data_IF_993367451583
#
_entry.id   IF_993367451583
#
_cell.length_a   1.000
_cell.length_b   1.000
_cell.length_c   1.000
_cell.angle_alpha   90.00
_cell.angle_beta   90.00
_cell.angle_gamma   90.00
#
_symmetry.space_group_name_H-M   'P 1'
#
loop_
_entity.id
_entity.type
_entity.pdbx_description
1 polymer ?
#
# COMPACT_ATOMS: atom_id res chain seq x y z
N UNK A 1 9.65 31.34 -20.80
CA UNK A 1 9.11 29.89 -20.63
C UNK A 1 8.55 29.91 -18.79
N UNK A 2 7.49 29.85 -18.44
CA UNK A 2 6.82 29.96 -16.97
C UNK A 2 7.35 28.74 -16.37
N UNK A 3 8.14 29.12 -15.48
CA UNK A 3 8.89 27.74 -14.48
C UNK A 3 8.31 27.76 -13.26
N UNK A 4 7.36 26.27 -12.42
CA UNK A 4 7.40 26.07 -11.06
C UNK A 4 8.29 25.36 -10.15
N UNK A 5 8.80 26.10 -9.49
CA UNK A 5 9.30 25.54 -8.34
C UNK A 5 8.82 24.99 -7.14
N UNK A 6 8.71 23.72 -7.03
CA UNK A 6 8.13 22.66 -5.98
C UNK A 6 9.22 22.37 -4.78
N UNK A 7 9.29 22.45 -3.39
CA UNK A 7 10.08 21.93 -2.54
C UNK A 7 9.76 20.44 -2.73
N UNK A 8 10.60 19.46 -2.26
CA UNK A 8 10.40 17.80 -2.17
C UNK A 8 11.40 17.65 -1.13
N UNK A 9 11.10 17.47 0.15
CA UNK A 9 12.10 16.95 1.17
C UNK A 9 13.45 18.02 0.66
N UNK A 10 14.95 17.57 1.06
CA UNK A 10 15.52 18.71 0.59
C UNK A 10 15.84 19.26 -0.80
N UNK A 11 14.95 18.57 -2.24
CA UNK A 11 15.20 18.81 -3.08
C UNK A 11 14.11 19.94 -3.70
N UNK A 12 14.30 20.30 -5.00
CA UNK A 12 13.64 21.30 -5.87
C UNK A 12 13.43 20.76 -7.06
N UNK A 13 11.77 20.75 -7.43
CA UNK A 13 11.30 19.89 -8.55
C UNK A 13 11.25 21.46 -9.21
N UNK A 14 11.79 21.10 -10.29
CA UNK A 14 11.82 22.66 -11.35
C UNK A 14 10.69 21.82 -12.45
N UNK A 15 9.90 22.50 -12.79
CA UNK A 15 8.88 22.16 -13.82
C UNK A 15 8.66 23.28 -14.76
N UNK A 16 8.18 23.22 -15.77
CA UNK A 16 7.93 23.76 -17.25
C UNK A 16 7.20 23.55 -18.61
N UNK A 17 6.61 24.04 -18.99
CA UNK A 17 5.91 24.17 -20.16
C UNK A 17 7.09 24.02 -21.45
N UNK A 18 7.33 22.83 -22.38
CA UNK A 18 8.04 23.22 -23.43
C UNK A 18 7.53 23.79 -24.96
N UNK A 19 8.27 23.75 -25.47
CA UNK A 19 7.93 23.99 -26.99
C UNK A 19 6.48 22.99 -27.90
N UNK A 20 6.72 22.19 -27.24
CA UNK A 20 5.42 21.32 -28.09
C UNK A 20 4.10 21.02 -27.45
N UNK A 21 3.95 21.66 -26.17
CA UNK A 21 2.76 21.79 -25.86
C UNK A 21 3.36 20.55 -24.28
N UNK A 22 4.56 20.02 -24.18
CA UNK A 22 4.87 18.88 -23.27
C UNK A 22 5.42 19.61 -21.84
N UNK A 23 5.81 18.60 -21.18
CA UNK A 23 6.45 19.48 -19.55
C UNK A 23 7.47 18.76 -19.35
N UNK A 24 8.58 19.63 -19.10
CA UNK A 24 10.13 19.12 -18.58
C UNK A 24 10.09 19.53 -17.55
N UNK A 25 11.26 19.06 -16.93
CA UNK A 25 11.34 19.15 -15.96
C UNK A 25 12.80 18.33 -15.46
N UNK A 26 13.34 19.22 -14.27
CA UNK A 26 14.23 18.89 -13.60
C UNK A 26 14.41 18.76 -12.13
N UNK A 27 15.29 17.89 -11.22
CA UNK A 27 15.39 18.30 -10.06
C UNK A 27 16.84 18.30 -9.37
N UNK A 28 16.51 19.27 -8.54
CA UNK A 28 17.48 19.89 -8.22
C UNK A 28 18.03 20.42 -6.72
N UNK A 29 19.28 19.98 -6.23
CA UNK A 29 19.27 19.19 -5.08
C UNK A 29 20.63 19.97 -4.42
N UNK A 30 20.80 20.97 -3.65
CA UNK A 30 21.72 21.35 -3.24
C UNK A 30 22.62 22.67 -4.01
N UNK A 31 21.76 23.04 -5.03
CA UNK A 31 21.48 23.78 -5.78
C UNK A 31 22.14 23.35 -7.51
N UNK A 32 22.55 21.63 -7.01
CA UNK A 32 22.81 21.32 -8.40
C UNK A 32 21.55 20.24 -8.79
N UNK A 33 21.78 20.39 -10.51
CA UNK A 33 20.65 19.01 -11.15
C UNK A 33 21.17 18.03 -11.09
N UNK A 34 20.59 17.01 -10.51
CA UNK A 34 20.77 15.80 -10.33
C UNK A 34 19.64 14.98 -11.97
N UNK A 35 20.40 13.78 -11.89
CA UNK A 35 19.88 12.72 -12.90
C UNK A 35 19.68 13.66 -14.27
N UNK A 36 18.60 12.66 -15.12
CA UNK A 36 18.17 13.82 -16.72
C UNK A 36 17.16 14.76 -16.57
N UNK A 37 17.39 15.74 -17.50
CA UNK A 37 15.96 16.34 -17.87
C UNK A 37 15.05 15.15 -18.07
N UNK A 38 13.77 15.11 -17.58
CA UNK A 38 12.59 14.58 -17.93
C UNK A 38 11.59 15.28 -18.43
N UNK A 39 10.97 14.57 -19.42
CA UNK A 39 10.11 15.28 -20.38
C UNK A 39 8.78 14.25 -20.21
N UNK A 40 7.32 14.57 -20.20
CA UNK A 40 6.35 13.89 -20.22
C UNK A 40 5.21 15.23 -21.02
N UNK A 41 3.95 14.30 -21.38
CA UNK A 41 3.20 15.14 -22.13
C UNK A 41 1.93 15.81 -20.99
N UNK A 42 2.44 14.60 -19.89
CA UNK A 42 1.43 14.90 -18.63
C UNK A 42 2.17 15.42 -17.25
N UNK A 43 2.07 16.67 -16.97
CA UNK A 43 2.30 17.41 -16.17
C UNK A 43 2.55 16.44 -14.52
N UNK A 44 1.77 15.94 -14.17
CA UNK A 44 0.95 15.26 -12.97
C UNK A 44 2.04 14.15 -12.69
N UNK A 45 2.00 13.16 -14.02
CA UNK A 45 3.21 12.07 -14.60
C UNK A 45 4.58 12.80 -14.56
N UNK A 46 4.83 13.78 -14.96
CA UNK A 46 6.29 14.56 -14.78
C UNK A 46 6.51 14.44 -13.42
N UNK A 47 5.51 15.26 -12.50
CA UNK A 47 5.88 15.64 -11.42
C UNK A 47 6.73 14.35 -10.44
N UNK A 48 5.46 13.47 -10.59
CA UNK A 48 5.66 12.33 -9.80
C UNK A 48 7.01 11.05 -10.14
N UNK A 49 7.61 11.27 -11.36
CA UNK A 49 8.74 10.75 -11.84
C UNK A 49 9.86 11.69 -11.46
N UNK A 50 9.36 12.95 -11.24
CA UNK A 50 11.04 14.18 -10.59
C UNK A 50 10.72 13.50 -9.10
N UNK A 51 9.62 13.39 -8.53
CA UNK A 51 9.97 12.72 -7.21
C UNK A 51 10.32 11.74 -6.61
N UNK A 52 10.45 10.67 -7.82
CA UNK A 52 11.14 9.40 -7.77
C UNK A 52 12.75 9.58 -7.96
N UNK A 53 12.34 10.32 -8.76
CA UNK A 53 14.26 10.96 -9.16
C UNK A 53 14.99 11.57 -8.15
N UNK A 54 14.10 12.23 -7.34
CA UNK A 54 14.78 12.90 -5.91
C UNK A 54 14.71 11.79 -4.95
N UNK A 55 14.04 11.14 -4.49
CA UNK A 55 14.07 9.99 -3.78
C UNK A 55 15.39 9.16 -3.97
N UNK A 56 15.74 9.38 -4.91
CA UNK A 56 17.27 8.13 -5.29
C UNK A 56 18.58 8.82 -4.22
N UNK A 57 18.45 10.07 -3.99
CA UNK A 57 19.36 11.01 -3.47
C UNK A 57 19.07 10.38 -1.92
N UNK A 58 18.08 9.96 -1.48
CA UNK A 58 18.25 9.34 -0.02
C UNK A 58 19.44 8.44 0.69
N UNK A 59 19.45 8.55 1.96
CA UNK A 59 20.76 7.59 2.24
C UNK A 59 20.38 6.66 2.63
N UNK A 60 18.72 5.90 2.73
CA UNK A 60 18.60 4.54 2.53
C UNK A 60 18.19 4.13 1.11
N UNK A 61 18.49 4.19 0.20
CA UNK A 61 18.02 4.44 -1.38
C UNK A 61 19.02 3.50 -1.30
N UNK A 62 18.43 2.16 -2.17
CA UNK A 62 19.33 0.85 -2.53
C UNK A 62 18.22 0.45 -3.86
N UNK A 63 17.48 1.19 -4.70
CA UNK A 63 16.98 0.83 -5.62
C UNK A 63 15.88 -0.59 -5.69
N UNK A 64 15.57 -0.51 -6.86
CA UNK A 64 14.50 -1.90 -6.99
C UNK A 64 15.64 -3.28 -6.84
N UNK A 65 16.88 -2.65 -7.73
CA UNK A 65 17.57 -4.45 -7.63
C UNK A 65 18.05 -4.52 -6.05
N UNK A 66 18.27 -3.51 -5.95
CA UNK A 66 18.76 -4.26 -4.18
C UNK A 66 17.75 -4.53 -3.08
N UNK A 67 16.00 -4.18 -3.30
CA UNK A 67 15.17 -4.56 -3.04
C UNK A 67 14.95 -5.91 -3.23
N UNK A 68 15.15 -6.32 -4.56
CA UNK A 68 15.26 -7.84 -5.02
C UNK A 68 16.39 -8.92 -4.41
N UNK A 69 17.55 -8.11 -4.12
CA UNK A 69 18.51 -8.90 -3.88
C UNK A 69 17.77 -9.01 -2.09
N UNK A 70 17.69 -8.26 -1.37
CA UNK A 70 17.56 -8.12 -0.04
C UNK A 70 16.34 -9.19 -0.12
N UNK A 71 15.49 -9.27 -0.98
CA UNK A 71 14.41 -10.32 -0.51
C UNK A 71 14.69 -11.94 -1.08
N UNK A 72 15.33 -11.91 -1.80
CA UNK A 72 16.38 -13.13 -2.15
C UNK A 72 16.96 -13.92 -0.56
N UNK A 73 17.51 -13.00 -0.54
CA UNK A 73 18.36 -13.18 1.00
C UNK A 73 17.33 -13.71 1.89
N UNK A 74 16.26 -12.96 2.14
CA UNK A 74 15.65 -13.32 3.23
C UNK A 74 14.70 -14.72 2.72
N UNK A 75 14.42 -14.80 1.51
CA UNK A 75 13.09 -15.70 1.01
C UNK A 75 14.18 -16.47 -0.43
N UNK A 76 14.69 -17.55 -0.18
CA UNK A 76 15.69 -18.32 -0.79
C UNK A 76 14.98 -18.86 -1.81
N UNK A 77 14.82 -18.79 -3.43
CA UNK A 77 13.85 -19.33 -4.24
C UNK A 77 12.53 -18.52 -4.72
N UNK A 78 12.23 -17.06 -4.04
CA UNK A 78 11.61 -15.77 -4.04
C UNK A 78 10.23 -16.80 -3.31
N UNK A 79 9.46 -15.95 -4.99
CA UNK A 79 7.76 -16.44 -4.74
C UNK A 79 7.54 -17.79 -4.44
N UNK A 80 8.68 -18.60 -5.43
CA UNK A 80 8.41 -20.05 -5.45
C UNK A 80 9.30 -20.98 -4.24
N UNK A 81 9.56 -19.98 -3.39
CA UNK A 81 11.18 -20.70 -2.63
C UNK A 81 10.16 -21.27 -1.56
N UNK A 82 10.22 -22.32 -0.70
CA UNK A 82 10.57 -23.53 0.45
C UNK A 82 9.77 -22.43 1.63
N UNK A 83 10.29 -21.64 1.93
CA UNK A 83 10.50 -20.59 2.99
C UNK A 83 9.19 -19.62 2.95
N UNK A 84 8.82 -19.84 1.56
CA UNK A 84 8.03 -18.33 1.27
C UNK A 84 6.64 -19.55 1.47
N UNK A 85 6.47 -20.34 0.58
CA UNK A 85 5.36 -20.97 0.36
C UNK A 85 5.01 -21.96 1.73
N UNK A 86 5.67 -22.17 2.42
CA UNK A 86 5.51 -23.08 3.35
C UNK A 86 4.36 -22.98 4.16
N UNK A 87 3.94 -23.73 5.00
CA UNK A 87 2.68 -23.35 5.90
C UNK A 87 2.64 -22.61 6.78
N UNK A 88 3.68 -21.94 7.64
CA UNK A 88 4.28 -20.77 8.38
C UNK A 88 4.52 -19.81 7.07
N UNK A 89 4.98 -20.05 5.94
CA UNK A 89 5.21 -18.94 4.98
C UNK A 89 4.22 -17.65 4.87
N UNK A 90 5.00 -16.50 4.18
CA UNK A 90 4.49 -15.41 4.26
C UNK A 90 3.64 -14.78 3.65
N UNK A 91 2.79 -15.85 2.33
CA UNK A 91 1.74 -15.68 1.34
C UNK A 91 0.71 -16.62 1.98
N UNK A 92 0.94 -17.49 2.78
CA UNK A 92 -0.20 -18.54 3.11
C UNK A 92 -1.26 -18.28 3.89
N UNK A 93 -1.05 -17.43 4.81
CA UNK A 93 -2.12 -16.90 6.41
C UNK A 93 -2.90 -15.77 5.39
N UNK A 94 -2.22 -15.15 4.48
CA UNK A 94 -2.59 -13.95 3.69
C UNK A 94 -4.07 -15.03 2.73
N UNK A 95 -3.55 -15.80 2.12
CA UNK A 95 -4.48 -16.34 1.04
C UNK A 95 -5.49 -17.03 1.58
N UNK A 96 -5.21 -17.79 3.02
CA UNK A 96 -6.18 -18.48 3.70
C UNK A 96 -7.37 -17.28 4.40
N UNK A 97 -6.57 -16.23 4.54
CA UNK A 97 -8.06 -15.40 4.93
C UNK A 97 -8.46 -14.71 3.76
N UNK A 98 -8.07 -14.77 2.55
CA UNK A 98 -8.33 -14.11 1.45
C UNK A 98 -9.68 -14.91 1.52
N UNK A 99 -9.71 -16.51 0.98
CA UNK A 99 -10.62 -17.32 1.56
C UNK A 99 -11.74 -16.77 2.08
N UNK A 100 -11.25 -17.11 2.96
CA UNK A 100 -12.22 -17.37 4.51
C UNK A 100 -13.30 -16.44 4.49
N UNK A 101 -12.37 -14.92 3.84
CA UNK A 101 -13.13 -13.71 3.83
C UNK A 101 -14.36 -13.69 2.26
N UNK A 102 -13.87 -14.56 1.69
CA UNK A 102 -14.95 -14.84 0.27
C UNK A 102 -15.83 -15.52 0.50
N UNK A 103 -15.63 -16.53 1.38
CA UNK A 103 -16.56 -17.29 1.65
C UNK A 103 -17.63 -16.78 2.43
N UNK A 104 -17.12 -16.43 3.58
CA UNK A 104 -18.24 -15.58 4.58
C UNK A 104 -19.34 -14.30 3.90
N UNK A 105 -18.41 -13.37 3.43
CA UNK A 105 -18.92 -12.31 2.62
C UNK A 105 -18.25 -11.27 1.51
N UNK A 106 -18.29 -12.37 0.43
CA UNK A 106 -17.97 -11.40 -0.75
C UNK A 106 -18.15 -10.31 -0.78
N UNK A 107 -17.20 -9.54 -1.91
CA UNK A 107 -17.24 -8.25 -1.94
C UNK A 107 -19.16 -7.82 -2.37
N UNK A 108 -19.47 -8.40 -3.09
CA UNK A 108 -20.72 -8.13 -3.83
C UNK A 108 -22.13 -8.74 -2.54
N UNK A 109 -22.02 -9.15 -1.84
CA UNK A 109 -22.89 -9.24 -0.52
C UNK A 109 -22.64 -8.11 0.35
N UNK A 110 -21.14 -8.04 0.56
CA UNK A 110 -20.56 -6.95 1.19
C UNK A 110 -21.44 -5.48 1.17
N UNK A 111 -21.53 -5.30 -0.19
CA UNK A 111 -22.52 -3.89 -0.39
C UNK A 111 -24.09 -4.19 -0.11
N UNK A 112 -24.71 -5.17 0.74
CA UNK A 112 -25.58 -5.14 1.12
C UNK A 112 -25.70 -5.46 2.74
N UNK A 113 -24.70 -5.68 2.79
CA UNK A 113 -24.04 -6.34 4.62
C UNK A 113 -25.25 -5.41 5.87
N UNK A 114 -25.26 -6.81 6.59
CA UNK A 114 -26.14 -6.19 7.83
C UNK A 114 -25.54 -6.10 8.90
N UNK A 115 -25.80 -5.97 10.24
CA UNK A 115 -25.03 -5.99 11.15
C UNK A 115 -24.56 -7.38 11.79
N UNK A 116 -25.86 -8.33 11.13
CA UNK A 116 -25.80 -9.93 11.24
C UNK A 116 -24.32 -10.25 10.41
N UNK A 117 -23.90 -9.73 9.17
CA UNK A 117 -22.44 -10.17 8.60
C UNK A 117 -21.46 -9.58 9.22
N UNK A 118 -21.41 -8.41 10.07
CA UNK A 118 -20.51 -7.66 10.97
C UNK A 118 -19.88 -8.76 12.21
N UNK A 119 -21.17 -9.35 12.66
CA UNK A 119 -21.10 -10.01 13.83
C UNK A 119 -20.33 -11.45 13.33
N UNK A 120 -20.39 -12.01 12.21
CA UNK A 120 -20.06 -13.11 11.47
C UNK A 120 -18.57 -12.88 11.16
N UNK A 121 -17.74 -11.77 10.34
CA UNK A 121 -17.02 -11.79 10.83
C UNK A 121 -16.19 -11.11 11.97
N UNK A 122 -16.57 -10.43 12.51
CA UNK A 122 -15.74 -10.04 14.10
C UNK A 122 -15.58 -11.32 14.75
N UNK A 123 -16.64 -12.61 14.89
CA UNK A 123 -16.21 -13.70 14.87
C UNK A 123 -15.17 -14.38 14.97
N UNK A 124 -14.97 -14.93 12.75
CA UNK A 124 -14.03 -15.17 12.49
C UNK A 124 -12.64 -14.69 12.83
N UNK A 125 -12.66 -12.68 13.04
CA UNK A 125 -11.49 -12.26 13.58
C UNK A 125 -11.25 -12.79 14.95
N UNK A 126 -12.03 -13.18 15.93
CA UNK A 126 -11.79 -13.73 17.17
C UNK A 126 -11.17 -15.46 17.14
N UNK A 127 -11.45 -15.76 15.95
CA UNK A 127 -10.58 -17.53 15.72
C UNK A 127 -9.52 -17.42 15.03
N UNK A 128 -9.02 -16.41 14.97
CA UNK A 128 -7.97 -16.07 13.97
C UNK A 128 -7.55 -16.34 12.70
N UNK A 129 -8.94 -16.51 12.22
CA UNK A 129 -9.63 -17.35 10.65
C UNK A 129 -9.07 -16.06 9.85
N UNK A 130 -8.97 -14.97 10.18
CA UNK A 130 -9.28 -13.92 9.49
C UNK A 130 -7.93 -12.90 9.33
N UNK A 131 -7.04 -13.34 10.64
CA UNK A 131 -5.83 -12.71 10.88
C UNK A 131 -4.49 -12.51 9.76
N UNK A 132 -4.26 -11.63 9.62
CA UNK A 132 -2.96 -11.41 8.44
C UNK A 132 -1.88 -10.35 9.21
N UNK A 133 -1.52 -10.86 10.81
CA UNK A 133 -0.29 -10.08 11.08
C UNK A 133 -0.76 -8.18 10.99
N UNK A 134 -2.08 -7.97 11.15
CA UNK A 134 -2.16 -6.41 11.68
C UNK A 134 -0.91 -6.05 12.86
N UNK A 135 -0.98 -4.75 11.98
CA UNK A 135 0.69 -3.92 12.44
C UNK A 135 0.29 -3.79 14.11
N UNK A 136 -0.73 -3.85 14.61
CA UNK A 136 -1.05 -3.41 15.86
C UNK A 136 -2.25 -4.35 17.14
N UNK A 137 -1.89 -4.67 17.95
CA UNK A 137 -3.21 -5.03 18.72
C UNK A 137 -4.71 -4.73 18.85
N UNK A 138 -4.83 -3.26 18.83
CA UNK A 138 -5.44 -1.81 18.68
C UNK A 138 -6.20 -1.84 17.90
N UNK A 139 -5.67 -1.82 16.79
CA UNK A 139 -6.39 -2.09 15.52
C UNK A 139 -7.18 -3.05 14.69
N UNK A 140 -6.72 -4.47 15.53
CA UNK A 140 -7.58 -5.48 15.44
C UNK A 140 -8.82 -5.78 16.34
N UNK A 141 -8.40 -5.19 17.72
CA UNK A 141 -9.30 -5.06 18.26
C UNK A 141 -10.56 -4.08 17.79
N UNK A 142 -9.93 -2.97 17.39
CA UNK A 142 -11.13 -1.96 16.92
C UNK A 142 -11.95 -2.39 15.78
N UNK A 143 -10.81 -3.04 14.51
CA UNK A 143 -12.03 -3.69 13.59
C UNK A 143 -12.99 -4.68 13.95
N UNK A 144 -12.49 -5.61 15.11
CA UNK A 144 -13.64 -6.30 15.71
C UNK A 144 -14.98 -5.35 16.16
N UNK A 145 -14.52 -4.65 16.50
CA UNK A 145 -15.37 -4.15 17.94
C UNK A 145 -16.46 -3.29 17.12
N UNK A 146 -15.73 -2.16 16.04
CA UNK A 146 -16.75 -1.72 14.75
C UNK A 146 -17.55 -3.25 14.45
N UNK A 147 -16.68 -4.28 13.78
CA UNK A 147 -17.68 -4.92 13.05
C UNK A 147 -18.65 -5.97 13.68
N UNK A 148 -18.59 -5.87 15.08
CA UNK A 148 -19.95 -6.56 16.14
C UNK A 148 -20.96 -5.56 16.42
N UNK A 149 -20.63 -3.65 16.51
CA UNK A 149 -21.90 -2.94 16.85
C UNK A 149 -21.99 -2.35 15.61
N UNK A 150 -21.80 -2.20 14.99
CA UNK A 150 -21.71 -1.25 13.76
C UNK A 150 -21.49 -2.19 12.03
N UNK A 151 -21.50 -3.52 12.22
CA UNK A 151 -20.55 -3.59 10.97
C UNK A 151 -21.39 -3.91 9.78
N UNK A 152 -22.93 -3.71 9.77
CA UNK A 152 -23.20 -3.33 8.41
C UNK A 152 -23.30 -1.97 7.50
N UNK A 153 -22.89 -0.87 8.44
CA UNK A 153 -22.31 0.21 7.99
C UNK A 153 -21.02 0.13 7.28
N UNK A 154 -20.24 -0.41 8.18
CA UNK A 154 -18.38 -0.25 8.42
C UNK A 154 -18.77 -1.31 7.36
N UNK A 155 -19.10 -2.32 6.70
CA UNK A 155 -18.58 -3.00 5.87
C UNK A 155 -19.22 -2.62 4.72
N UNK A 156 -20.62 -2.02 4.14
CA UNK A 156 -21.25 -1.36 3.00
C UNK A 156 -20.44 -0.04 2.33
N UNK A 157 -19.45 0.67 3.35
CA UNK A 157 -18.91 1.56 3.67
C UNK A 157 -17.32 0.87 2.47
N UNK A 158 -16.39 0.34 3.27
CA UNK A 158 -15.09 -0.71 2.97
C UNK A 158 -15.84 -1.36 1.57
N UNK A 159 -16.83 -1.64 1.22
CA UNK A 159 -17.06 -2.23 0.02
C UNK A 159 -17.43 -0.92 -0.97
N UNK A 160 -18.06 0.17 -0.61
CA UNK A 160 -17.92 1.22 -2.00
C UNK A 160 -16.69 1.55 -2.06
N UNK A 161 -15.65 1.72 -0.84
CA UNK A 161 -13.99 1.89 -1.27
C UNK A 161 -13.34 0.99 -2.15
N UNK A 162 -14.04 -0.40 -1.79
CA UNK A 162 -13.23 -1.17 -2.74
C UNK A 162 -13.57 -1.52 -4.06
N UNK A 163 -14.82 -0.63 -4.78
CA UNK A 163 -15.51 -0.53 -5.70
C UNK A 163 -14.86 0.68 -6.68
N UNK A 164 -13.78 1.39 -5.85
CA UNK A 164 -13.36 2.63 -6.08
C UNK A 164 -13.98 4.03 -5.92
N UNK A 165 -15.04 4.06 -4.95
CA UNK A 165 -15.53 5.09 -4.40
C UNK A 165 -15.00 5.94 -3.58
N UNK A 166 -13.24 5.75 -2.86
CA UNK A 166 -12.52 6.00 -2.02
C UNK A 166 -13.21 7.10 -1.40
N UNK A 167 -13.49 8.36 -1.56
CA UNK A 167 -13.93 9.24 -0.98
C UNK A 167 -14.99 9.11 -0.43
N UNK A 168 -16.37 8.43 -0.91
CA UNK A 168 -17.34 7.91 0.33
C UNK A 168 -17.51 6.75 1.05
N UNK A 169 -16.30 5.94 0.78
CA UNK A 169 -16.01 4.45 1.63
C UNK A 169 -14.92 5.23 2.85
N UNK A 170 -14.22 5.94 2.62
CA UNK A 170 -13.97 6.85 3.51
C UNK A 170 -14.43 7.14 4.96
N UNK A 171 -15.38 8.10 3.93
CA UNK A 171 -16.54 8.90 5.06
C UNK A 171 -16.91 7.93 5.47
N UNK A 172 -18.17 6.89 5.25
CA UNK A 172 -19.06 5.78 5.70
C UNK A 172 -18.32 4.99 6.60
N UNK A 173 -16.94 4.98 6.81
CA UNK A 173 -15.90 3.86 7.39
C UNK A 173 -15.75 4.75 8.60
N UNK A 174 -15.30 5.78 8.41
CA UNK A 174 -14.60 6.75 9.68
C UNK A 174 -15.86 7.21 10.56
N UNK A 175 -17.39 7.23 10.02
CA UNK A 175 -18.65 7.36 10.59
C UNK A 175 -19.01 6.21 11.68
N UNK A 176 -18.58 5.22 10.32
CA UNK A 176 -18.75 3.69 11.15
C UNK A 176 -18.40 3.68 12.69
N UNK A 177 -16.86 3.91 12.61
CA UNK A 177 -15.97 3.66 13.75
C UNK A 177 -15.76 4.47 14.70
N UNK A 178 -16.30 5.51 14.80
CA UNK A 178 -16.22 6.70 15.23
C UNK A 178 -16.45 6.83 16.74
N UNK A 179 -17.68 5.48 17.36
CA UNK A 179 -17.62 5.60 18.47
C UNK A 179 -16.23 4.39 19.17
N UNK A 180 -15.47 3.96 18.33
CA UNK A 180 -14.35 2.98 18.95
C UNK A 180 -13.17 3.23 18.54
N UNK A 181 -13.47 4.90 17.92
CA UNK A 181 -12.23 5.10 17.64
C UNK A 181 -11.65 6.03 16.57
N UNK A 182 -10.73 6.45 15.82
CA UNK A 182 -10.09 7.04 14.54
C UNK A 182 -10.05 5.47 13.74
N UNK A 183 -10.08 5.85 12.52
CA UNK A 183 -10.23 5.01 10.71
C UNK A 183 -8.24 5.15 11.16
N UNK A 184 -7.85 4.42 10.86
CA UNK A 184 -6.35 3.95 10.16
C UNK A 184 -6.26 3.23 9.02
N UNK A 185 -5.37 3.70 8.38
CA UNK A 185 -4.74 2.78 7.03
C UNK A 185 -4.76 1.19 7.35
N UNK A 186 -4.28 0.69 8.34
CA UNK A 186 -4.54 -0.38 8.10
C UNK A 186 -5.69 -1.25 8.18
N UNK A 187 -6.59 -0.65 8.85
CA UNK A 187 -7.97 -1.01 9.15
C UNK A 187 -8.86 -0.16 7.68
N UNK A 188 -8.92 0.88 7.33
CA UNK A 188 -9.54 1.42 6.12
C UNK A 188 -8.97 -0.06 4.57
N UNK A 189 -7.80 -0.29 4.64
CA UNK A 189 -7.23 -0.97 3.70
C UNK A 189 -7.40 -2.57 3.61
N UNK A 190 -7.75 -2.96 5.23
CA UNK A 190 -7.58 -4.54 5.12
C UNK A 190 -8.73 -5.20 4.63
N UNK A 191 -10.56 -4.95 4.44
CA UNK A 191 -11.28 -5.76 3.75
C UNK A 191 -10.58 -5.88 2.01
N UNK A 192 -10.79 -4.50 1.61
CA UNK A 192 -10.48 -4.06 0.21
C UNK A 192 -9.29 -4.85 0.09
N UNK A 193 -8.47 -5.31 0.76
CA UNK A 193 -7.08 -5.75 0.36
C UNK A 193 -7.49 -7.33 0.00
N UNK A 194 -8.13 -7.90 1.31
CA UNK A 194 -8.64 -9.17 0.97
C UNK A 194 -9.91 -9.91 -0.03
N UNK A 195 -10.67 -8.77 -0.52
CA UNK A 195 -11.85 -8.75 -1.50
C UNK A 195 -10.90 -8.85 -2.88
N UNK A 196 -10.22 -8.41 -3.21
CA UNK A 196 -9.24 -8.11 -4.45
C UNK A 196 -7.76 -7.97 -4.10
N UNK A 197 -7.31 -8.53 -4.16
CA UNK A 197 -5.62 -8.13 -3.80
C UNK A 197 -4.91 -8.06 -4.93
N UNK A 198 -6.11 -8.33 -6.19
CA UNK A 198 -5.43 -7.73 -7.80
C UNK A 198 -5.45 -6.45 -8.24
N UNK A 199 -6.32 -5.83 -7.24
CA UNK A 199 -6.96 -4.50 -7.57
C UNK A 199 -6.37 -3.10 -6.19
N UNK A 200 -6.34 -4.08 -4.85
CA UNK A 200 -6.38 -3.08 -3.46
C UNK A 200 -4.72 -4.26 -2.73
N UNK A 201 -4.50 -2.48 -2.29
CA UNK A 201 -3.06 -2.88 -1.48
C UNK A 201 -3.56 -2.25 -0.13
N UNK A 202 -3.08 -3.53 0.85
CA UNK A 202 -2.94 -3.30 2.42
C UNK A 202 -1.87 -2.69 2.77
N UNK A 203 -2.03 -1.53 3.85
CA UNK A 203 -1.00 -0.10 4.18
C UNK A 203 -0.93 -0.15 5.39
N UNK A 204 0.74 -1.36 5.44
CA UNK A 204 1.28 -0.99 6.62
C UNK A 204 2.15 0.15 6.90
N UNK A 205 1.62 1.22 7.56
CA UNK A 205 2.64 2.51 7.21
C UNK A 205 3.75 2.71 7.41
N UNK A 206 4.51 1.98 8.43
CA UNK A 206 6.30 1.55 8.88
C UNK A 206 7.04 1.25 7.44
N UNK A 207 6.41 -0.16 7.27
CA UNK A 207 7.15 -0.95 6.59
C UNK A 207 6.98 -0.07 5.04
N UNK A 208 5.56 0.08 4.96
CA UNK A 208 5.46 0.65 3.39
C UNK A 208 6.11 1.95 3.06
N UNK A 209 6.45 2.75 3.99
CA UNK A 209 7.04 3.97 3.94
C UNK A 209 8.57 3.81 3.92
N UNK A 210 9.17 2.55 4.69
CA UNK A 210 10.45 2.68 4.78
C UNK A 210 11.23 1.70 3.40
N UNK A 211 10.51 1.07 3.22
CA UNK A 211 10.41 0.23 1.26
C UNK A 211 10.28 1.78 0.61
N UNK A 212 9.46 2.60 0.57
CA UNK A 212 9.31 3.27 -0.35
C UNK A 212 10.49 4.33 -0.23
N UNK A 213 11.13 4.41 0.52
CA UNK A 213 12.38 5.27 1.06
C UNK A 213 13.58 4.76 0.44
N UNK A 214 13.06 3.19 0.26
CA UNK A 214 14.65 2.31 0.32
C UNK A 214 14.79 2.51 -1.73
N UNK A 215 14.03 2.38 -2.15
CA UNK A 215 13.48 2.15 -3.68
C UNK A 215 13.16 3.56 -4.45
N UNK A 216 13.18 4.66 -3.11
CA UNK A 216 13.07 5.87 -4.15
C UNK A 216 11.67 6.19 -4.83
N UNK A 217 10.67 6.00 -3.93
CA UNK A 217 9.49 5.87 -4.37
C UNK A 217 8.74 7.32 -3.25
N UNK A 218 7.88 8.23 -4.23
CA UNK A 218 7.26 9.14 -3.78
C UNK A 218 6.49 9.07 -2.54
N UNK A 219 6.00 7.63 -2.85
CA UNK A 219 5.05 7.61 -1.51
C UNK A 219 5.85 7.73 0.03
N UNK A 220 6.69 7.44 0.10
CA UNK A 220 8.02 7.99 1.54
C UNK A 220 7.49 9.45 2.07
N UNK A 221 7.42 10.57 0.89
CA UNK A 221 7.26 11.59 1.21
C UNK A 221 5.23 12.13 1.44
N UNK A 222 4.75 11.62 0.37
CA UNK A 222 3.43 11.44 -0.11
C UNK A 222 2.52 10.75 1.37
N UNK A 223 2.91 10.17 1.82
CA UNK A 223 2.29 9.10 3.14
C UNK A 223 2.01 10.46 4.06
N UNK A 224 0.87 10.35 4.54
CA UNK A 224 0.24 10.80 5.59
C UNK A 224 -0.71 10.19 6.31
N UNK A 225 -0.95 9.99 7.38
CA UNK A 225 -1.70 9.53 8.59
C UNK A 225 -3.35 10.14 8.49
N UNK A 226 -3.71 10.92 8.17
CA UNK A 226 -4.96 11.42 6.57
C UNK A 226 -5.24 10.46 6.03
N UNK A 227 -6.39 9.55 6.38
CA UNK A 227 -7.27 8.75 5.47
C UNK A 227 -8.14 9.57 3.70
N UNK A 228 -7.11 9.99 3.20
CA UNK A 228 -7.22 10.61 1.93
C UNK A 228 -7.38 9.66 0.79
N UNK A 229 -8.61 9.76 -0.26
CA UNK A 229 -8.25 9.29 -1.42
C UNK A 229 -6.87 9.08 -2.33
N UNK A 230 -6.22 10.53 -2.15
CA UNK A 230 -4.81 10.48 -2.50
C UNK A 230 -3.77 10.15 -2.06
N UNK A 231 -3.34 10.06 -1.15
CA UNK A 231 -2.77 8.57 -0.32
C UNK A 231 -2.82 7.30 -0.69
N UNK A 232 -4.03 7.08 -0.97
CA UNK A 232 -4.42 5.69 -1.00
C UNK A 232 -3.54 5.39 -2.73
N UNK A 233 -4.52 6.37 -3.76
CA UNK A 233 -3.62 6.40 -5.27
C UNK A 233 -2.24 6.35 -4.89
N UNK A 234 -1.31 6.82 -4.37
CA UNK A 234 0.15 6.64 -3.99
C UNK A 234 0.37 5.58 -3.71
N UNK A 235 -0.28 4.86 -2.66
CA UNK A 235 -0.47 3.70 -2.63
C UNK A 235 -0.22 2.87 -3.35
N UNK A 236 -1.19 2.55 -4.58
CA UNK A 236 -1.78 1.95 -5.37
C UNK A 236 -0.45 2.04 -6.43
N UNK A 237 -0.12 3.26 -6.84
CA UNK A 237 0.93 3.10 -7.86
C UNK A 237 2.33 2.27 -7.16
N UNK A 238 2.71 2.64 -5.86
CA UNK A 238 3.37 2.42 -5.37
C UNK A 238 3.68 0.26 -5.53
N UNK A 239 2.38 0.35 -5.43
CA UNK A 239 2.15 -1.48 -5.84
C UNK A 239 2.50 -1.46 -7.28
N UNK A 240 2.17 -1.21 -7.73
CA UNK A 240 2.25 -1.03 -9.42
C UNK A 240 3.33 -1.29 -9.96
N UNK A 241 4.10 -0.01 -9.48
CA UNK A 241 5.93 0.23 -9.85
C UNK A 241 6.39 -1.07 -9.21
N UNK A 242 6.10 -1.51 -7.76
CA UNK A 242 6.47 -2.93 -7.15
C UNK A 242 6.52 -3.83 -8.01
N UNK A 243 5.40 -4.38 -8.66
CA UNK A 243 5.12 -5.52 -9.47
C UNK A 243 5.76 -5.58 -10.47
N UNK A 244 5.77 -4.38 -11.36
CA UNK A 244 6.85 -4.24 -12.28
C UNK A 244 7.85 -4.60 -11.92
N UNK A 245 8.58 -3.69 -10.88
CA UNK A 245 10.23 -4.05 -10.83
C UNK A 245 10.34 -5.12 -10.53
N UNK A 246 9.61 -6.35 -9.69
CA UNK A 246 9.69 -7.44 -9.49
C UNK A 246 9.14 -8.42 -10.46
N UNK A 247 8.70 -8.08 -11.67
CA UNK A 247 7.84 -8.91 -12.68
C UNK A 247 8.85 -10.48 -12.97
N UNK A 248 10.32 -10.14 -13.03
CA UNK A 248 11.17 -11.44 -12.69
C UNK A 248 11.06 -12.45 -12.03
N UNK A 249 10.40 -12.04 -10.70
CA UNK A 249 10.56 -13.06 -10.08
C UNK A 249 8.90 -13.97 -9.96
N UNK A 250 8.26 -13.35 -11.10
CA UNK A 250 7.06 -13.83 -10.99
C UNK A 250 5.68 -13.84 -9.82
N UNK A 251 5.59 -12.54 -9.43
CA UNK A 251 4.10 -12.17 -8.27
C UNK A 251 3.19 -12.49 -8.76
N UNK A 252 2.25 -13.06 -8.14
CA UNK A 252 1.17 -13.85 -8.79
C UNK A 252 -0.03 -12.72 -8.14
N UNK A 253 0.12 -12.00 -7.07
CA UNK A 253 -1.04 -10.85 -6.76
C UNK A 253 -0.33 -9.87 -5.85
N UNK A 254 -1.13 -8.84 -5.24
CA UNK A 254 -0.36 -8.18 -4.30
C UNK A 254 -0.67 -8.79 -3.30
N UNK A 255 -0.58 -9.60 -2.41
CA UNK A 255 -0.60 -10.50 -1.62
C UNK A 255 1.03 -10.77 -1.83
N UNK A 256 1.70 -10.84 -2.94
CA UNK A 256 3.31 -11.36 -3.30
C UNK A 256 4.05 -9.90 -3.02
N UNK A 257 3.02 -8.71 -3.56
CA UNK A 257 3.92 -7.39 -3.45
C UNK A 257 3.53 -6.91 -2.03
N UNK A 258 2.94 -7.36 -1.38
CA UNK A 258 2.85 -6.74 0.03
C UNK A 258 3.85 -7.56 0.60
N UNK A 259 3.56 -8.90 0.51
CA UNK A 259 5.08 -9.50 1.12
C UNK A 259 6.45 -8.97 0.93
N UNK A 260 6.57 -8.62 -0.45
CA UNK A 260 8.06 -8.26 -0.78
C UNK A 260 8.30 -6.96 0.00
N UNK A 261 7.25 -6.18 -0.21
CA UNK A 261 7.28 -4.26 1.03
C UNK A 261 7.20 -4.80 2.59
N UNK A 262 6.99 -5.86 2.65
CA UNK A 262 7.08 -6.19 3.84
C UNK A 262 8.42 -6.73 4.37
N UNK A 263 8.51 -8.00 3.63
CA UNK A 263 10.27 -8.84 4.14
C UNK A 263 11.24 -7.64 3.09
N UNK A 264 11.60 -6.37 2.50
CA UNK A 264 12.35 -5.45 2.02
C UNK A 264 12.52 -4.60 3.75
N UNK A 265 11.13 -4.18 3.85
CA UNK A 265 11.01 -2.95 5.34
C UNK A 265 11.72 -3.87 6.23
N UNK A 266 10.93 -4.44 6.86
CA UNK A 266 10.98 -5.56 8.17
C UNK A 266 11.62 -6.07 8.57
N UNK A 267 12.22 -6.69 7.84
CA UNK A 267 13.11 -8.17 8.06
C UNK A 267 14.13 -7.70 8.78
N UNK A 268 15.33 -8.03 9.32
CA UNK A 268 16.44 -7.91 10.29
C UNK A 268 16.86 -8.90 9.79
N UNK A 269 18.51 -8.90 10.56
CA UNK A 269 19.54 -10.34 10.18
C UNK A 269 19.05 -11.42 11.06
N UNK A 270 18.04 -11.60 12.29
CA UNK A 270 18.04 -12.42 12.99
C UNK A 270 16.60 -12.95 12.51
N UNK A 271 16.16 -12.44 11.04
CA UNK A 271 15.30 -13.27 10.28
C UNK A 271 15.71 -13.88 9.33
N UNK A 272 17.10 -14.30 9.09
CA UNK A 272 17.57 -15.24 8.10
C UNK A 272 17.27 -16.74 8.14
N UNK A 273 17.47 -17.44 7.17
CA UNK A 273 16.83 -18.52 6.94
C UNK A 273 17.96 -19.60 7.91
#
# INVERSE_FOLDING_TARGET
MRTTDQKYGKAVLRIGADKDGTWIGVVILGGKVIGEKLHDEDRNRLRARLMNLAGTAHPNYFGMEGAIARFLKFMPGGFAGQRYTAHDGERRYKVDAHKTLMTLLPLTAAEKATDADGKTLAAAFKKDELWTHMPSLQESTRLREVLAEHGGAFLRAAAAFANGEFNSGIAGMRNAIAPHGTLTWPIATYLPFLWSPEQHMFLKPTATRDFAERIGHRFAIEYDSEITADVYRSLLDLADDTAAGIAQLGPADRIDVQSFIWVVGEYREENLP
#
